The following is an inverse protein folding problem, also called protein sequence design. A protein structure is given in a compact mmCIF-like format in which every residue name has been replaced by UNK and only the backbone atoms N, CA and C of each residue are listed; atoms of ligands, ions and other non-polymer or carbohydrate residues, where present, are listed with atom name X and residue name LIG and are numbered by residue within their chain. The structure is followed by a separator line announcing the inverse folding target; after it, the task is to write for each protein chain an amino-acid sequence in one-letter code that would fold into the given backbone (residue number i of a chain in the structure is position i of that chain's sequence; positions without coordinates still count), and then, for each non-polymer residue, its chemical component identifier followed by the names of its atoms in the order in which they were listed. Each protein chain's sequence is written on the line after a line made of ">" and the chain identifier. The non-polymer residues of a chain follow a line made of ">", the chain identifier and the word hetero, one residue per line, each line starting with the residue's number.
data_IF_232254045534
#
_entry.id   IF_232254045534
#
_cell.length_a   1.000
_cell.length_b   1.000
_cell.length_c   1.000
_cell.angle_alpha   90.00
_cell.angle_beta   90.00
_cell.angle_gamma   90.00
#
_symmetry.space_group_name_H-M   'P 1'
#
loop_
_entity.id
_entity.type
_entity.pdbx_description
1 polymer ?
#
# COMPACT_ATOMS: atom_id res chain seq x y z
N UNK A 1 8.02 49.53 -16.87
CA UNK A 1 8.72 47.78 -16.19
C UNK A 1 7.39 47.53 -17.31
N UNK A 2 7.84 46.63 -18.44
CA UNK A 2 9.03 45.64 -18.70
C UNK A 2 8.45 44.26 -17.66
N UNK A 3 7.88 43.26 -18.69
CA UNK A 3 8.51 41.74 -18.40
C UNK A 3 7.64 41.00 -17.65
N UNK A 4 6.08 40.82 -18.00
CA UNK A 4 5.52 40.20 -17.52
C UNK A 4 4.52 39.08 -18.26
N UNK A 5 4.97 38.68 -19.69
CA UNK A 5 4.51 39.11 -21.26
C UNK A 5 4.06 37.40 -21.70
N UNK A 6 5.41 36.78 -21.88
CA UNK A 6 5.76 35.81 -22.54
C UNK A 6 6.26 34.54 -21.71
N UNK A 7 6.20 33.46 -21.62
CA UNK A 7 6.44 32.13 -21.34
C UNK A 7 6.30 31.13 -19.72
N UNK A 8 5.37 31.77 -18.86
CA UNK A 8 5.40 31.22 -17.88
C UNK A 8 3.69 30.14 -17.10
N UNK A 9 3.06 30.63 -17.65
CA UNK A 9 1.79 30.10 -17.23
C UNK A 9 1.17 28.30 -16.88
N UNK A 10 2.34 27.72 -17.99
CA UNK A 10 1.71 26.27 -17.80
C UNK A 10 2.59 25.68 -17.09
N UNK A 11 3.60 26.02 -16.28
CA UNK A 11 4.18 25.46 -14.90
C UNK A 11 3.97 25.53 -13.51
N UNK A 12 3.50 26.29 -13.22
CA UNK A 12 2.73 25.77 -11.72
C UNK A 12 1.63 25.19 -11.79
N UNK A 13 0.54 25.27 -13.02
CA UNK A 13 -0.60 24.12 -12.74
C UNK A 13 -0.14 22.82 -13.12
N UNK A 14 0.50 22.46 -13.82
CA UNK A 14 1.16 21.04 -14.06
C UNK A 14 1.95 20.32 -12.91
N UNK A 15 2.77 21.28 -12.76
CA UNK A 15 3.33 21.02 -11.02
C UNK A 15 2.21 20.64 -9.90
N UNK A 16 1.38 21.94 -9.54
CA UNK A 16 0.33 21.30 -9.02
C UNK A 16 -0.32 19.91 -8.76
N UNK A 17 -0.62 19.53 -10.32
CA UNK A 17 -1.84 18.84 -10.35
C UNK A 17 -1.05 17.78 -10.15
N UNK A 18 0.40 17.06 -11.21
CA UNK A 18 1.17 15.96 -10.61
C UNK A 18 1.21 15.43 -9.13
N UNK A 19 1.39 16.64 -8.32
CA UNK A 19 1.78 16.95 -6.65
C UNK A 19 0.21 16.29 -6.56
N UNK A 20 -0.51 16.79 -6.55
CA UNK A 20 -2.54 16.42 -5.98
C UNK A 20 -2.47 14.48 -6.52
N UNK A 21 -2.35 14.12 -7.92
CA UNK A 21 -2.44 12.94 -7.93
C UNK A 21 -0.86 12.24 -7.00
N UNK A 22 -0.06 12.34 -6.66
CA UNK A 22 1.04 11.49 -6.33
C UNK A 22 0.55 11.23 -4.62
N UNK A 23 0.31 13.02 -4.10
CA UNK A 23 -0.27 12.78 -2.87
C UNK A 23 -1.85 11.90 -2.58
N UNK A 24 -2.49 11.87 -3.77
CA UNK A 24 -3.81 10.82 -3.55
C UNK A 24 -3.34 8.98 -3.07
N UNK A 25 -2.59 9.35 -4.31
CA UNK A 25 -1.96 7.52 -4.64
C UNK A 25 -1.72 7.24 -3.46
N UNK A 26 -0.49 8.13 -2.87
CA UNK A 26 0.56 7.40 -1.86
C UNK A 26 -0.35 7.33 -0.82
N UNK A 27 -1.64 8.41 -0.16
CA UNK A 27 -2.66 8.22 0.82
C UNK A 27 -3.42 7.04 0.43
N UNK A 28 -3.76 6.67 -0.37
CA UNK A 28 -4.42 5.51 -0.86
C UNK A 28 -3.71 4.43 -0.46
N UNK A 29 -2.64 4.61 -1.12
CA UNK A 29 -1.66 3.16 -1.05
C UNK A 29 -1.54 2.22 0.68
N UNK A 30 -1.02 3.88 0.84
CA UNK A 30 -0.67 3.84 2.60
C UNK A 30 -2.26 3.00 3.30
N UNK A 31 -3.01 4.17 3.41
CA UNK A 31 -4.37 3.22 3.78
C UNK A 31 -4.96 1.80 3.26
N UNK A 32 -4.48 1.61 2.31
CA UNK A 32 -4.48 -0.13 1.51
C UNK A 32 -3.72 -0.92 2.23
N UNK A 33 -2.62 -0.46 2.55
CA UNK A 33 -1.35 -1.13 3.04
C UNK A 33 -2.01 -1.47 4.82
N UNK A 34 -2.48 -0.29 5.28
CA UNK A 34 -2.56 -0.67 6.72
C UNK A 34 -3.82 -1.86 7.10
N UNK A 35 -4.68 -1.55 5.60
CA UNK A 35 -5.99 -2.35 5.95
C UNK A 35 -5.73 -3.61 5.36
N UNK A 36 -4.85 -4.04 5.03
CA UNK A 36 -4.56 -5.56 4.60
C UNK A 36 -3.43 -5.97 5.93
N UNK A 37 -2.55 -5.08 6.55
CA UNK A 37 -1.76 -5.24 7.87
C UNK A 37 -3.03 -5.33 8.84
N UNK A 38 -3.97 -4.61 9.24
CA UNK A 38 -5.08 -4.66 9.78
C UNK A 38 -5.48 -6.53 9.84
N UNK A 39 -6.28 -6.63 8.35
CA UNK A 39 -6.49 -8.06 8.39
C UNK A 39 -5.78 -9.05 9.09
N UNK A 40 -4.10 -9.22 8.55
CA UNK A 40 -3.68 -10.50 9.07
C UNK A 40 -3.16 -10.36 10.56
N UNK A 41 -3.15 -9.09 10.94
CA UNK A 41 -3.06 -8.62 12.57
C UNK A 41 -4.23 -9.54 13.32
N UNK A 42 -5.30 -9.08 12.62
CA UNK A 42 -6.94 -9.63 13.16
C UNK A 42 -6.77 -11.11 13.27
N UNK A 43 -6.46 -11.72 11.88
CA UNK A 43 -6.33 -13.14 11.91
C UNK A 43 -5.03 -13.85 12.67
N UNK A 44 -3.91 -13.19 12.87
CA UNK A 44 -3.28 -13.74 13.66
C UNK A 44 -3.42 -13.66 15.20
N UNK A 45 -4.14 -12.63 15.78
CA UNK A 45 -4.64 -12.46 16.92
C UNK A 45 -5.55 -12.85 17.24
N UNK A 46 -6.48 -13.69 16.46
CA UNK A 46 -7.59 -14.50 16.80
C UNK A 46 -7.05 -15.83 17.08
N UNK A 47 -6.11 -16.47 16.13
CA UNK A 47 -5.38 -17.65 16.62
C UNK A 47 -4.62 -17.18 17.69
N UNK A 48 -3.83 -16.41 18.05
CA UNK A 48 -3.36 -16.12 19.34
C UNK A 48 -4.06 -16.39 20.83
N UNK A 49 -4.91 -15.67 20.69
CA UNK A 49 -6.21 -15.50 21.98
C UNK A 49 -6.70 -17.38 21.70
N UNK A 50 -6.60 -17.72 20.19
CA UNK A 50 -7.21 -19.11 21.24
C UNK A 50 -6.18 -20.18 21.78
N UNK A 51 -5.10 -19.61 21.86
CA UNK A 51 -3.86 -20.54 22.17
C UNK A 51 -3.56 -19.88 23.62
N UNK A 52 -3.61 -18.30 23.74
CA UNK A 52 -3.71 -18.38 25.69
C UNK A 52 -4.87 -18.68 26.12
N UNK A 53 -6.01 -18.75 25.51
CA UNK A 53 -7.20 -19.92 26.36
C UNK A 53 -7.02 -20.99 26.67
N UNK A 54 -6.42 -21.84 25.34
CA UNK A 54 -5.79 -23.21 25.65
C UNK A 54 -5.27 -23.71 26.03
N UNK A 55 -4.36 -22.61 26.61
CA UNK A 55 -2.82 -23.34 27.68
C UNK A 55 -3.41 -22.99 28.98
N UNK A 56 -4.94 -22.46 29.30
CA UNK A 56 -5.30 -22.05 30.22
C UNK A 56 -6.70 -23.17 30.69
N UNK A 57 -7.20 -23.40 29.75
CA UNK A 57 -8.67 -24.11 29.73
C UNK A 57 -8.69 -25.09 28.76
N UNK A 58 -9.40 -25.96 28.51
CA UNK A 58 -10.01 -26.75 28.21
C UNK A 58 -10.94 -26.72 26.90
N UNK A 59 -11.66 -25.34 27.04
CA UNK A 59 -13.01 -24.59 26.73
C UNK A 59 -12.81 -25.11 24.63
N UNK A 60 -14.00 -25.26 24.40
CA UNK A 60 -13.97 -24.93 23.44
C UNK A 60 -14.06 -23.73 22.73
N UNK A 61 -13.37 -23.48 21.47
CA UNK A 61 -13.18 -21.68 21.14
C UNK A 61 -14.21 -21.29 20.00
N UNK A 62 -15.06 -20.10 20.28
CA UNK A 62 -15.99 -20.18 19.49
C UNK A 62 -15.42 -19.31 17.57
N UNK A 63 -16.18 -19.90 16.77
CA UNK A 63 -15.79 -19.66 15.06
C UNK A 63 -15.73 -17.59 15.04
N UNK A 64 -15.03 -16.80 15.52
CA UNK A 64 -14.49 -15.49 15.46
C UNK A 64 -13.99 -15.69 14.40
N UNK A 65 -14.42 -14.60 13.32
CA UNK A 65 -14.13 -13.94 12.12
C UNK A 65 -13.46 -12.44 12.18
N UNK A 66 -12.66 -12.67 11.35
CA UNK A 66 -11.78 -11.07 10.94
C UNK A 66 -13.14 -10.26 11.15
N UNK A 67 -14.21 -10.27 10.07
CA UNK A 67 -15.09 -9.42 9.54
C UNK A 67 -15.76 -8.73 10.65
N UNK A 68 -16.03 -10.15 11.61
CA UNK A 68 -16.66 -9.91 13.19
C UNK A 68 -16.32 -8.39 13.46
N UNK A 69 -15.35 -8.78 13.77
CA UNK A 69 -14.03 -7.83 14.31
C UNK A 69 -13.47 -6.40 13.54
N UNK A 70 -13.53 -6.02 12.16
CA UNK A 70 -13.42 -5.17 11.60
C UNK A 70 -15.06 -4.15 11.78
N UNK A 71 -15.95 -5.22 11.85
CA UNK A 71 -17.50 -4.40 11.70
C UNK A 71 -17.32 -3.53 12.59
N UNK A 72 -16.92 -3.70 13.75
CA UNK A 72 -16.74 -2.82 15.17
C UNK A 72 -16.63 -1.55 15.01
N UNK A 73 -15.39 -1.53 13.51
CA UNK A 73 -14.87 -0.28 13.54
C UNK A 73 -14.07 0.13 14.83
N UNK A 74 -13.40 -0.75 15.49
CA UNK A 74 -12.70 -0.56 16.61
C UNK A 74 -10.72 -0.42 15.63
N UNK A 75 -10.93 -1.19 14.78
CA UNK A 75 -9.28 -1.45 14.16
C UNK A 75 -9.27 -0.91 12.92
N UNK A 76 -8.93 0.26 12.96
CA UNK A 76 -8.57 1.30 11.46
C UNK A 76 -7.62 1.90 11.45
N UNK A 77 -6.65 1.89 12.77
CA UNK A 77 -5.59 2.69 12.43
C UNK A 77 -4.13 1.36 13.00
N UNK A 78 -4.66 0.31 13.54
CA UNK A 78 -3.78 -0.81 14.22
C UNK A 78 -4.68 -1.78 14.52
N UNK A 79 -3.19 -2.88 15.08
CA UNK A 79 -4.49 -3.83 16.10
C UNK A 79 -3.66 -3.76 17.36
N UNK A 80 -4.35 -4.20 18.31
CA UNK A 80 -3.50 -4.28 19.86
C UNK A 80 -4.32 -5.98 20.22
N UNK A 81 -3.89 -6.40 20.47
CA UNK A 81 -4.12 -7.98 21.13
C UNK A 81 -5.04 -7.93 22.37
N UNK A 82 -4.59 -6.58 23.54
CA UNK A 82 -5.97 -6.58 24.20
C UNK A 82 -7.18 -5.98 23.87
N UNK A 83 -7.26 -5.08 22.86
CA UNK A 83 -7.93 -5.07 22.58
C UNK A 83 -9.13 -5.57 21.38
N UNK A 84 -8.54 -6.38 20.57
CA UNK A 84 -9.25 -7.79 20.06
C UNK A 84 -9.76 -8.75 21.43
N UNK A 85 -8.96 -9.07 22.48
CA UNK A 85 -10.11 -9.68 23.71
C UNK A 85 -11.11 -8.61 24.50
N UNK A 86 -10.64 -7.42 24.53
CA UNK A 86 -11.86 -6.79 25.20
C UNK A 86 -13.28 -6.74 24.05
N UNK A 87 -12.69 -6.58 23.33
CA UNK A 87 -13.81 -6.62 21.79
C UNK A 87 -14.71 -8.04 21.89
N UNK A 88 -13.46 -9.22 22.02
CA UNK A 88 -14.41 -10.61 22.11
C UNK A 88 -15.43 -10.93 23.36
N UNK A 89 -14.78 -10.17 24.36
CA UNK A 89 -15.52 -9.82 25.38
C UNK A 89 -16.80 -9.84 25.38
N UNK A 90 -17.20 -8.50 24.63
CA UNK A 90 -18.63 -7.84 24.44
C UNK A 90 -19.08 -8.00 23.33
N UNK A 91 -19.18 -9.40 22.80
CA UNK A 91 -19.88 -9.91 21.59
C UNK A 91 -19.96 -11.38 22.65
N UNK A 92 -20.09 -11.75 23.32
CA UNK A 92 -20.11 -12.78 24.37
C UNK A 92 -21.92 -13.56 23.71
N UNK A 93 -22.71 -12.30 23.83
CA UNK A 93 -23.97 -12.51 23.49
C UNK A 93 -24.28 -12.84 22.06
N UNK A 94 -23.67 -12.83 20.92
CA UNK A 94 -23.48 -13.58 19.57
C UNK A 94 -23.32 -15.11 19.97
N UNK A 95 -22.72 -15.86 20.99
CA UNK A 95 -22.57 -16.84 21.28
C UNK A 95 -23.24 -17.55 22.18
N UNK A 96 -24.67 -18.11 22.12
CA UNK A 96 -25.57 -18.17 23.42
C UNK A 96 -25.25 -19.24 23.20
N UNK A 97 -24.27 -20.47 22.61
CA UNK A 97 -23.98 -21.70 23.60
C UNK A 97 -22.89 -21.88 24.33
N UNK A 98 -22.96 -22.51 25.68
CA UNK A 98 -22.82 -22.87 26.82
C UNK A 98 -21.54 -23.92 26.27
N UNK A 99 -20.95 -24.27 25.15
CA UNK A 99 -19.58 -24.66 24.77
C UNK A 99 -18.90 -24.01 25.04
N UNK A 100 -19.16 -22.48 24.82
CA UNK A 100 -18.47 -21.56 24.56
C UNK A 100 -18.07 -20.58 26.41
N UNK A 101 -19.06 -20.89 27.17
CA UNK A 101 -19.11 -20.61 28.65
C UNK A 101 -17.35 -20.69 29.12
N UNK A 102 -16.70 -21.80 29.15
CA UNK A 102 -15.53 -21.55 29.80
C UNK A 102 -14.28 -20.90 28.78
N UNK A 103 -14.70 -20.85 27.58
CA UNK A 103 -13.85 -19.57 26.69
C UNK A 103 -14.23 -17.88 27.60
N UNK A 104 -15.45 -17.54 27.32
CA UNK A 104 -15.71 -16.14 27.73
C UNK A 104 -14.98 -15.96 29.08
N UNK A 105 -15.59 -17.10 29.90
CA UNK A 105 -15.35 -16.57 31.41
C UNK A 105 -13.59 -16.05 31.40
N UNK A 106 -12.80 -17.19 30.42
CA UNK A 106 -11.17 -16.73 30.74
C UNK A 106 -10.96 -15.57 30.37
N UNK A 107 -11.59 -15.03 29.13
CA UNK A 107 -11.87 -13.88 28.39
C UNK A 107 -12.14 -12.44 29.45
N UNK A 108 -13.11 -12.73 30.17
CA UNK A 108 -13.83 -12.04 31.27
C UNK A 108 -12.81 -11.79 32.38
N UNK A 109 -12.47 -13.10 32.69
CA UNK A 109 -11.22 -12.45 33.88
C UNK A 109 -9.76 -11.62 33.42
N UNK A 110 -9.58 -12.09 31.90
CA UNK A 110 -8.55 -11.13 31.19
C UNK A 110 -8.90 -9.93 31.91
N UNK A 111 -9.76 -9.39 31.14
CA UNK A 111 -10.43 -7.97 30.62
C UNK A 111 -11.25 -7.46 31.85
N UNK A 112 -11.53 -7.81 33.05
CA UNK A 112 -12.15 -7.21 34.57
C UNK A 112 -11.10 -7.23 35.39
N UNK A 113 -10.49 -8.47 35.60
CA UNK A 113 -9.67 -8.74 36.91
C UNK A 113 -8.26 -8.48 36.72
N UNK A 114 -7.79 -8.93 35.73
CA UNK A 114 -5.86 -8.64 35.64
C UNK A 114 -5.56 -7.70 34.83
N UNK A 115 -6.65 -7.03 34.04
CA UNK A 115 -6.48 -5.52 33.35
C UNK A 115 -5.00 -5.96 32.44
N UNK A 116 -4.86 -4.75 31.48
CA UNK A 116 -4.00 -4.74 30.34
C UNK A 116 -2.22 -4.79 31.21
N UNK A 117 -2.43 -4.25 32.22
CA UNK A 117 -0.45 -4.19 31.93
C UNK A 117 -0.41 -5.69 32.60
N UNK A 118 -0.58 -6.16 32.98
CA UNK A 118 -0.67 -7.85 33.64
C UNK A 118 -0.79 -8.94 32.23
N UNK A 119 -2.07 -8.52 31.26
CA UNK A 119 -2.39 -9.59 30.20
C UNK A 119 -0.56 -8.89 29.61
N UNK A 120 -0.53 -7.69 29.22
CA UNK A 120 0.74 -7.56 28.51
C UNK A 120 2.54 -8.32 29.18
N UNK A 121 2.16 -8.32 30.39
CA UNK A 121 3.59 -8.81 30.86
C UNK A 121 3.40 -10.17 30.56
N UNK A 122 2.50 -11.04 30.59
CA UNK A 122 1.97 -12.16 30.43
C UNK A 122 1.84 -12.80 29.34
N UNK A 123 1.43 -11.81 28.11
CA UNK A 123 1.28 -12.53 26.58
C UNK A 123 2.46 -11.38 25.48
N UNK A 124 3.29 -11.26 26.02
CA UNK A 124 4.63 -10.30 25.51
C UNK A 124 4.95 -11.12 23.85
N UNK A 125 5.07 -12.31 23.93
CA UNK A 125 5.45 -13.35 22.90
C UNK A 125 4.26 -13.55 21.58
N UNK A 126 2.89 -13.01 22.26
CA UNK A 126 1.81 -13.36 21.25
C UNK A 126 1.35 -11.84 20.90
N UNK A 127 1.63 -10.68 21.88
CA UNK A 127 1.61 -9.47 21.27
C UNK A 127 2.70 -9.07 20.26
N UNK A 128 3.60 -9.27 20.21
CA UNK A 128 4.83 -9.72 19.14
C UNK A 128 4.70 -10.21 18.06
N UNK A 129 3.99 -11.66 17.83
CA UNK A 129 3.57 -12.39 16.71
C UNK A 129 2.15 -11.73 16.00
N UNK A 130 1.60 -10.82 17.13
CA UNK A 130 0.32 -10.44 16.01
C UNK A 130 1.08 -8.61 15.39
N UNK A 131 1.70 -8.03 16.07
CA UNK A 131 2.41 -6.96 15.37
C UNK A 131 3.45 -7.16 14.58
N UNK A 132 3.62 -8.37 14.48
CA UNK A 132 4.60 -8.72 13.54
C UNK A 132 3.78 -9.09 11.77
N UNK A 133 3.14 -10.19 12.42
CA UNK A 133 1.73 -10.36 11.13
C UNK A 133 1.48 -8.73 10.47
N UNK A 134 1.18 -8.11 11.07
CA UNK A 134 0.58 -6.95 11.11
C UNK A 134 1.53 -5.76 10.10
N UNK A 135 2.71 -5.52 10.73
CA UNK A 135 4.02 -5.23 9.70
C UNK A 135 4.02 -5.86 8.94
N UNK A 136 4.34 -7.03 8.55
CA UNK A 136 4.91 -7.93 7.94
C UNK A 136 3.86 -7.57 6.71
N UNK A 137 2.14 -7.71 6.56
CA UNK A 137 1.29 -7.60 5.75
C UNK A 137 1.69 -6.26 5.36
N UNK A 138 1.51 -5.24 6.10
CA UNK A 138 1.54 -3.82 5.58
C UNK A 138 2.81 -3.76 4.41
N UNK A 139 3.89 -3.92 5.57
CA UNK A 139 5.31 -3.36 4.66
C UNK A 139 5.45 -4.05 3.16
N UNK A 140 4.50 -5.64 2.86
CA UNK A 140 4.45 -6.06 1.72
C UNK A 140 3.36 -5.54 0.82
N UNK A 141 3.00 -5.04 0.81
CA UNK A 141 1.14 -5.19 0.09
C UNK A 141 2.16 -3.24 -0.19
N UNK A 142 2.86 -2.04 0.77
CA UNK A 142 3.26 -1.20 0.25
C UNK A 142 4.47 -1.26 -0.80
N UNK A 143 5.48 -2.09 -0.75
CA UNK A 143 6.10 -2.58 -0.76
C UNK A 143 5.70 -2.99 -2.89
N UNK A 144 4.69 -4.21 -2.91
CA UNK A 144 3.76 -4.20 -3.93
C UNK A 144 3.11 -3.00 -4.64
N UNK A 145 2.79 -2.31 -4.23
CA UNK A 145 2.13 -0.78 -5.07
C UNK A 145 3.10 0.05 -5.55
N UNK A 146 4.09 0.71 -4.36
CA UNK A 146 5.42 0.94 -4.91
C UNK A 146 6.20 0.25 -6.04
N UNK A 147 6.90 -0.90 -6.30
CA UNK A 147 7.14 -1.48 -7.40
C UNK A 147 6.30 -1.47 -8.49
N UNK A 148 5.01 -1.93 -8.53
CA UNK A 148 4.05 -1.68 -9.35
C UNK A 148 4.54 -0.09 -10.46
N UNK A 149 4.63 0.95 -9.64
CA UNK A 149 4.83 1.72 -9.95
C UNK A 149 5.90 2.31 -10.32
N UNK A 150 7.25 1.62 -9.39
CA UNK A 150 8.30 1.73 -10.52
C UNK A 150 8.57 1.82 -11.49
N UNK A 151 8.17 -0.13 -11.81
CA UNK A 151 8.03 -0.51 -12.86
C UNK A 151 7.26 0.30 -14.17
N UNK A 152 6.12 0.90 -14.24
CA UNK A 152 5.58 1.80 -14.95
C UNK A 152 6.17 3.02 -15.43
N UNK A 153 6.52 3.78 -14.26
CA UNK A 153 7.89 4.97 -14.91
C UNK A 153 8.47 4.34 -15.32
N UNK A 154 9.41 3.33 -15.26
CA UNK A 154 10.14 2.91 -16.03
C UNK A 154 10.03 2.55 -17.31
N UNK A 155 9.46 1.53 -17.70
CA UNK A 155 8.16 1.57 -18.86
C UNK A 155 8.06 2.79 -20.02
N UNK A 156 7.16 3.93 -19.27
CA UNK A 156 7.27 4.97 -20.32
C UNK A 156 8.10 5.82 -20.13
N UNK A 157 9.54 6.29 -19.77
CA UNK A 157 11.10 6.21 -20.14
C UNK A 157 11.30 5.76 -21.45
N UNK A 158 11.28 4.42 -20.95
CA UNK A 158 12.04 3.24 -22.22
C UNK A 158 10.81 3.81 -23.43
N UNK A 159 9.22 3.93 -23.00
CA UNK A 159 8.76 4.25 -24.68
C UNK A 159 9.28 5.52 -25.03
N UNK A 160 9.19 6.77 -24.32
CA UNK A 160 9.90 7.92 -24.76
C UNK A 160 10.88 7.82 -25.50
N UNK A 161 12.02 6.85 -25.16
CA UNK A 161 13.57 6.71 -25.40
C UNK A 161 13.03 6.28 -27.06
N UNK A 162 12.60 5.26 -27.19
CA UNK A 162 12.09 4.80 -28.58
C UNK A 162 11.53 5.41 -29.47
N UNK A 163 10.46 6.36 -29.22
CA UNK A 163 9.96 7.73 -29.77
C UNK A 163 11.01 8.53 -30.63
N UNK A 164 11.66 8.91 -29.80
CA UNK A 164 12.59 10.12 -29.70
C UNK A 164 13.83 9.18 -30.69
N UNK A 165 14.37 7.82 -30.43
CA UNK A 165 15.10 7.30 -31.25
C UNK A 165 14.48 6.64 -32.68
N UNK A 166 13.15 6.68 -33.10
CA UNK A 166 12.56 6.56 -33.95
C UNK A 166 12.28 8.46 -35.28
N UNK A 167 12.27 9.29 -34.14
CA UNK A 167 12.35 10.30 -34.86
C UNK A 167 13.80 10.84 -35.39
N UNK A 168 14.50 10.64 -34.50
CA UNK A 168 15.94 10.81 -34.39
C UNK A 168 16.82 9.79 -36.18
N UNK A 169 16.28 8.81 -36.45
CA UNK A 169 16.56 7.86 -37.55
C UNK A 169 15.72 8.33 -38.72
N UNK A 170 14.68 8.64 -38.87
CA UNK A 170 13.78 9.47 -39.72
C UNK A 170 14.33 10.85 -39.80
N UNK A 171 14.46 11.63 -38.92
CA UNK A 171 15.55 12.89 -39.01
C UNK A 171 16.85 12.71 -39.93
N UNK A 172 17.73 11.48 -39.48
CA UNK A 172 18.81 11.56 -40.22
C UNK A 172 18.93 10.89 -41.73
N UNK A 173 17.63 10.47 -41.89
CA UNK A 173 17.38 9.94 -43.31
C UNK A 173 16.74 11.16 -43.89
N UNK A 174 16.23 12.23 -43.70
CA UNK A 174 15.47 13.34 -44.44
C UNK A 174 16.51 14.10 -44.47
N UNK A 175 17.84 14.35 -43.73
CA UNK A 175 18.89 15.10 -43.44
C UNK A 175 19.87 15.17 -44.68
N UNK A 176 19.65 13.63 -44.41
CA UNK A 176 20.84 13.04 -45.64
C UNK A 176 20.51 13.03 -47.13
N UNK A 177 18.85 12.94 -47.24
CA UNK A 177 18.02 13.61 -48.61
C UNK A 177 18.69 14.30 -49.08
N UNK A 178 18.19 15.38 -47.85
CA UNK A 178 18.00 17.37 -48.14
C UNK A 178 19.59 17.33 -48.43
N UNK A 179 20.72 16.79 -47.82
CA UNK A 179 21.88 17.03 -48.08
C UNK A 179 22.55 16.58 -49.97
N UNK A 180 21.64 15.63 -49.62
CA UNK A 180 22.44 15.26 -51.29
C UNK A 180 21.34 15.69 -52.65
N UNK A 181 20.71 16.03 -52.12
CA UNK A 181 20.18 17.26 -53.14
C UNK A 181 20.91 18.38 -53.60
N UNK A 182 20.93 18.86 -52.24
CA UNK A 182 22.07 20.30 -52.66
C UNK A 182 23.28 20.04 -53.34
N UNK A 183 24.24 18.56 -52.76
CA UNK A 183 25.58 18.68 -53.63
C UNK A 183 25.06 18.29 -55.26
N UNK A 184 24.42 17.69 -55.57
CA UNK A 184 23.69 17.55 -56.60
C UNK A 184 23.50 18.72 -57.36
N UNK A 185 22.54 19.77 -57.18
CA UNK A 185 22.58 21.38 -57.62
C UNK A 185 23.84 22.04 -57.90
N UNK A 186 24.44 22.05 -56.63
CA UNK A 186 26.00 22.25 -56.43
C UNK A 186 26.43 22.35 -57.72
N UNK A 187 26.81 21.30 -58.00
CA UNK A 187 27.55 20.59 -59.83
C UNK A 187 26.94 20.78 -60.93
N UNK A 188 25.57 20.98 -60.99
CA UNK A 188 24.83 21.19 -62.15
C UNK A 188 25.25 22.90 -62.43
N UNK A 189 24.87 23.92 -61.44
CA UNK A 189 25.80 25.43 -61.25
C UNK A 189 27.03 25.48 -61.42
N UNK A 190 27.84 24.46 -61.03
CA UNK A 190 29.36 24.72 -61.95
C UNK A 190 29.48 24.20 -63.59
N UNK A 191 28.88 23.01 -63.97
CA UNK A 191 28.95 23.00 -65.38
C UNK A 191 28.14 23.58 -65.94
N UNK A 192 27.06 24.33 -65.96
CA UNK A 192 26.81 25.62 -66.55
C UNK A 192 27.49 27.16 -66.21
N UNK A 193 28.14 26.94 -65.86
CA UNK A 193 29.38 28.56 -65.94
C UNK A 193 30.57 28.24 -66.44
N UNK A 194 30.92 26.91 -67.25
CA UNK A 194 32.16 27.12 -67.88
C UNK A 194 31.31 26.63 -69.43
#
# INVERSE_FOLDING_TARGET
>A
MCGCGLGGGVLPVWGLVSGLWYATLSQHVTKLAIQKGIEAGLEEGIKQIGQIIQRTSAGRIPPINVTDMLSSGKFTNGVNLYDMVKYINSMSDKFPDRTYTQFFSKIHGMVKVEGIDTFNANNNANIAAVAKAFEKCKEAEFAAHTSLLSNTIIASVVTILVIVLVMIIIYLFLRYRRKKKMKKKAQYTKLLKE
#
